data_IF_128433544106
#
_entry.id   IF_128433544106
#
_cell.length_a   1.000
_cell.length_b   1.000
_cell.length_c   1.000
_cell.angle_alpha   90.00
_cell.angle_beta   90.00
_cell.angle_gamma   90.00
#
_symmetry.space_group_name_H-M   'P 1'
#
loop_
_entity.id
_entity.type
_entity.pdbx_description
1 polymer ?
#
# COMPACT_ATOMS: atom_id res chain seq x y z
N UNK A 1 5.95 -2.70 -13.47
CA UNK A 1 4.27 -2.62 -13.14
C UNK A 1 3.80 -3.11 -13.86
N UNK A 2 3.83 -2.96 -15.35
CA UNK A 2 2.80 -3.32 -16.55
C UNK A 2 3.11 -5.22 -16.51
N UNK A 3 1.94 -5.54 -16.76
CA UNK A 3 1.70 -6.90 -16.23
C UNK A 3 1.18 -7.62 -14.93
N UNK A 4 1.32 -6.86 -13.66
CA UNK A 4 0.86 -7.13 -12.59
C UNK A 4 -0.60 -5.96 -11.95
N UNK A 5 -1.17 -6.87 -11.41
CA UNK A 5 -2.59 -6.56 -10.83
C UNK A 5 -2.06 -5.00 -9.74
N UNK A 6 -2.30 -3.64 -9.87
CA UNK A 6 -1.86 -2.47 -8.65
C UNK A 6 -3.07 -2.43 -8.01
N UNK A 7 -2.75 -2.81 -6.92
CA UNK A 7 -3.85 -2.46 -5.75
C UNK A 7 -3.82 -0.59 -4.78
N UNK A 8 -4.03 0.06 -5.29
CA UNK A 8 -3.98 1.50 -4.22
C UNK A 8 -4.80 2.03 -3.49
N UNK A 9 -4.42 2.94 -2.37
CA UNK A 9 -5.77 3.79 -1.65
C UNK A 9 -5.69 5.24 -2.43
N UNK A 10 -6.84 5.74 -1.96
CA UNK A 10 -7.59 6.81 -2.87
C UNK A 10 -6.93 7.44 -3.56
N UNK A 11 -5.97 8.85 -3.29
CA UNK A 11 -5.55 9.59 -4.03
C UNK A 11 -4.16 9.14 -4.27
N UNK A 12 -3.24 8.11 -4.25
CA UNK A 12 -1.79 7.47 -4.92
C UNK A 12 -2.83 6.99 -6.14
N UNK A 13 -4.07 6.00 -5.95
CA UNK A 13 -4.00 5.41 -7.44
C UNK A 13 -5.02 6.17 -8.52
N UNK A 14 -5.15 7.40 -8.16
CA UNK A 14 -5.78 8.25 -9.00
C UNK A 14 -4.59 8.99 -9.73
N UNK A 15 -3.36 9.54 -8.76
CA UNK A 15 -1.84 9.97 -9.27
C UNK A 15 -1.45 9.10 -10.30
N UNK A 16 -1.05 7.59 -10.23
CA UNK A 16 -0.34 6.45 -10.98
C UNK A 16 -1.54 6.36 -12.31
N UNK A 17 -2.42 6.61 -12.15
CA UNK A 17 -3.76 6.75 -13.30
C UNK A 17 -3.57 7.94 -14.28
N UNK A 18 -3.49 8.76 -13.55
CA UNK A 18 -3.54 10.34 -14.20
C UNK A 18 -1.84 10.05 -14.80
N UNK A 19 -0.70 9.84 -14.53
CA UNK A 19 0.68 9.26 -15.01
C UNK A 19 0.92 8.41 -16.19
N UNK A 20 0.34 7.27 -15.54
CA UNK A 20 0.49 5.84 -16.58
C UNK A 20 -1.13 5.58 -16.97
N UNK A 21 -1.47 5.99 -18.08
CA UNK A 21 -2.95 5.82 -18.19
C UNK A 21 -3.18 3.89 -18.47
N UNK A 22 -2.42 3.22 -18.98
CA UNK A 22 -2.29 1.94 -19.30
C UNK A 22 -2.22 0.97 -18.00
N UNK A 23 -1.58 1.50 -16.86
CA UNK A 23 -2.02 0.01 -15.94
C UNK A 23 -2.89 0.16 -15.37
N UNK A 24 -2.97 -1.37 -14.99
CA UNK A 24 -4.44 -1.72 -14.12
C UNK A 24 -4.14 -1.38 -12.88
N UNK A 25 -5.07 -0.29 -12.28
CA UNK A 25 -5.15 0.33 -10.93
C UNK A 25 -6.32 -0.26 -10.53
N UNK A 26 -6.59 -1.38 -9.15
CA UNK A 26 -7.86 -1.30 -8.58
C UNK A 26 -7.56 0.07 -7.36
N UNK A 27 -8.68 1.10 -7.54
CA UNK A 27 -8.35 1.81 -6.49
C UNK A 27 -9.07 1.26 -4.49
N UNK A 28 -8.91 1.61 -3.85
CA UNK A 28 -9.53 1.44 -2.54
C UNK A 28 -9.54 2.67 -2.24
N UNK A 29 -10.72 2.98 -0.76
CA UNK A 29 -10.52 4.05 0.03
C UNK A 29 -9.31 4.60 0.25
N UNK A 30 -9.68 6.12 0.38
CA UNK A 30 -8.15 6.84 1.36
C UNK A 30 -7.57 6.25 2.54
N UNK A 31 -6.84 6.38 2.92
CA UNK A 31 -5.69 5.75 4.04
C UNK A 31 -7.34 5.92 5.14
N UNK A 32 -6.79 7.88 5.00
CA UNK A 32 -8.02 7.87 5.97
C UNK A 32 -9.03 8.29 6.41
N UNK A 33 -9.81 7.66 5.48
CA UNK A 33 -11.05 6.50 5.58
C UNK A 33 -11.10 4.96 5.63
N UNK A 34 -9.73 4.77 6.06
CA UNK A 34 -9.89 2.93 6.24
C UNK A 34 -9.56 2.27 4.66
N UNK A 35 -8.72 3.49 3.90
CA UNK A 35 -7.83 2.43 2.81
C UNK A 35 -6.87 1.80 3.14
N UNK A 36 -6.37 1.60 4.34
CA UNK A 36 -4.87 0.97 4.95
C UNK A 36 -5.66 -0.37 5.72
N UNK A 37 -6.40 -0.23 5.99
CA UNK A 37 -7.55 -1.28 6.91
C UNK A 37 -7.56 -2.56 5.73
N UNK A 38 -8.54 -1.99 4.60
CA UNK A 38 -8.70 -2.39 3.20
C UNK A 38 -7.23 -3.03 2.61
N UNK A 39 -6.06 -2.64 2.71
CA UNK A 39 -5.19 -3.25 2.46
C UNK A 39 -4.57 -4.26 3.57
N UNK A 40 -4.46 -3.79 4.51
CA UNK A 40 -4.20 -5.10 5.83
C UNK A 40 -5.17 -5.95 5.85
N UNK A 41 -6.39 -6.46 5.26
CA UNK A 41 -7.39 -7.52 5.30
C UNK A 41 -7.12 -8.10 3.94
N UNK A 42 -6.52 -7.88 2.49
CA UNK A 42 -5.81 -8.01 1.91
C UNK A 42 -4.92 -8.92 1.82
N UNK A 43 -4.04 -8.68 3.13
CA UNK A 43 -2.45 -9.02 3.32
C UNK A 43 -3.15 -10.63 4.25
N UNK A 44 -4.19 -10.52 4.77
CA UNK A 44 -4.39 -11.48 6.07
C UNK A 44 -5.28 -12.47 5.11
N UNK A 45 -5.81 -12.33 4.03
CA UNK A 45 -6.20 -12.60 2.90
C UNK A 45 -5.55 -13.40 2.06
N UNK A 46 -4.23 -12.90 2.12
CA UNK A 46 -3.18 -13.98 0.99
C UNK A 46 -3.85 -13.17 -0.42
N UNK A 47 -3.94 -11.94 -0.31
CA UNK A 47 -4.47 -11.21 -1.99
C UNK A 47 -3.56 -10.38 -2.55
N UNK A 48 -2.49 -10.12 -1.63
CA UNK A 48 -1.45 -9.59 -2.09
C UNK A 48 -0.13 -10.50 -1.83
N UNK A 49 0.62 -10.26 -3.06
CA UNK A 49 2.39 -10.80 -3.18
C UNK A 49 3.33 -9.94 -2.62
N UNK A 50 2.80 -8.76 -2.50
CA UNK A 50 3.70 -7.71 -1.93
C UNK A 50 3.04 -6.76 -1.80
N UNK A 51 3.50 -5.59 -0.89
CA UNK A 51 3.26 -3.85 -0.47
C UNK A 51 4.75 -2.81 -0.35
N UNK A 52 4.11 -1.72 -0.89
CA UNK A 52 5.27 -0.79 -1.26
C UNK A 52 4.13 0.47 -0.44
N UNK A 53 4.58 0.84 0.71
CA UNK A 53 4.22 1.73 1.34
C UNK A 53 5.01 3.07 2.40
N UNK A 54 4.96 4.08 1.54
CA UNK A 54 5.60 4.86 1.71
C UNK A 54 5.16 6.20 2.57
N UNK A 55 5.14 5.84 3.95
CA UNK A 55 4.98 6.90 4.54
C UNK A 55 5.75 8.62 4.75
N UNK A 56 5.33 9.38 5.35
CA UNK A 56 6.04 10.97 5.42
C UNK A 56 6.64 10.69 6.96
N UNK A 57 7.42 10.43 7.39
CA UNK A 57 8.20 10.06 8.58
C UNK A 57 7.94 11.90 9.73
N UNK A 58 7.73 12.83 8.96
CA UNK A 58 7.39 13.76 9.49
C UNK A 58 6.11 14.20 10.31
N UNK A 59 5.50 13.78 9.91
CA UNK A 59 4.03 13.56 10.25
C UNK A 59 3.30 12.66 11.43
N UNK A 60 3.22 13.67 12.03
CA UNK A 60 3.13 13.68 14.08
C UNK A 60 2.70 12.55 14.27
N UNK A 61 1.22 11.90 13.83
CA UNK A 61 0.26 10.81 14.63
C UNK A 61 -0.76 10.38 14.00
N UNK A 62 -1.08 10.65 12.55
CA UNK A 62 -2.16 9.76 12.17
C UNK A 62 -1.40 8.60 11.25
N UNK A 63 -0.16 8.35 10.73
CA UNK A 63 0.71 7.27 10.23
C UNK A 63 1.14 5.81 10.72
N UNK A 64 1.73 6.65 11.99
CA UNK A 64 2.39 5.77 12.94
C UNK A 64 1.04 4.42 13.60
N UNK A 65 0.31 4.62 13.83
CA UNK A 65 -0.77 3.32 13.84
C UNK A 65 -0.78 2.72 12.83
N UNK A 66 -1.42 2.91 11.46
CA UNK A 66 -1.62 2.36 10.28
C UNK A 66 -0.30 1.53 9.50
N UNK A 67 0.85 2.33 9.94
CA UNK A 67 1.97 1.84 9.12
C UNK A 67 2.27 0.63 10.61
N UNK A 68 2.29 0.71 11.91
CA UNK A 68 2.46 -0.19 12.71
C UNK A 68 1.38 -1.54 12.69
N UNK A 69 0.18 -1.73 12.23
CA UNK A 69 -1.29 -2.45 12.18
C UNK A 69 -0.63 -3.03 10.51
N UNK A 70 -0.21 -2.25 9.76
CA UNK A 70 0.13 -2.99 7.99
C UNK A 70 1.22 -4.00 8.24
N UNK A 71 2.51 -3.09 8.40
CA UNK A 71 4.08 -4.15 9.04
C UNK A 71 3.79 -5.21 9.98
N UNK A 72 2.98 -5.11 11.07
CA UNK A 72 2.85 -6.31 11.71
C UNK A 72 1.64 -7.38 11.34
N UNK A 73 0.81 -7.29 9.98
CA UNK A 73 0.12 -8.01 9.33
C UNK A 73 0.90 -8.41 8.43
N UNK A 74 1.96 -7.79 7.60
CA UNK A 74 2.94 -8.46 6.68
C UNK A 74 4.06 -9.28 7.18
N UNK A 75 4.09 -9.01 8.24
CA UNK A 75 5.15 -9.99 9.58
C UNK A 75 4.73 -10.98 9.30
N UNK A 76 3.49 -11.10 10.18
CA UNK A 76 2.59 -11.70 10.58
C UNK A 76 2.01 -13.04 9.24
N UNK A 77 1.70 -12.55 8.38
CA UNK A 77 1.32 -13.38 6.56
C UNK A 77 2.55 -13.92 5.72
N UNK A 78 3.54 -12.95 6.21
CA UNK A 78 4.70 -13.96 5.44
C UNK A 78 5.27 -12.97 3.58
N UNK A 79 4.09 -11.38 4.12
CA UNK A 79 3.78 -10.50 2.81
C UNK A 79 5.45 -9.70 2.81
N UNK A 80 5.97 -9.53 1.50
CA UNK A 80 7.08 -8.77 1.39
C UNK A 80 6.44 -7.22 1.62
N UNK A 81 7.16 -6.59 2.29
CA UNK A 81 6.66 -4.89 2.72
C UNK A 81 7.84 -3.91 2.20
N UNK A 82 8.35 -2.73 1.58
CA UNK A 82 8.91 -2.04 1.32
C UNK A 82 8.57 -0.67 1.79
N UNK A 83 9.28 -0.23 2.81
CA UNK A 83 8.69 1.32 3.54
C UNK A 83 9.71 2.50 3.02
N UNK A 84 10.41 1.67 2.20
CA UNK A 84 11.69 3.04 1.42
C UNK A 84 11.63 2.96 -0.33
N UNK A 85 12.08 3.67 -0.69
CA UNK A 85 12.28 3.48 -2.33
C UNK A 85 13.46 2.49 -2.76
N UNK A 86 14.40 2.66 -1.94
CA UNK A 86 15.56 1.58 -1.84
C UNK A 86 14.75 0.37 -1.66
N UNK A 87 14.17 0.40 -0.49
CA UNK A 87 13.55 -1.36 -0.26
C UNK A 87 12.68 -1.89 -1.80
N UNK A 88 12.02 -0.68 -2.17
CA UNK A 88 11.11 -0.78 -3.29
C UNK A 88 11.60 -1.62 -4.61
N UNK A 89 12.94 -0.52 -4.73
CA UNK A 89 13.78 -1.15 -5.90
C UNK A 89 14.45 -2.83 -5.73
N UNK A 90 14.69 -3.24 -5.03
CA UNK A 90 15.44 -4.46 -4.27
C UNK A 90 15.03 -6.02 -5.14
#
# INVERSE_FOLDING_TARGET
LQGHRLICTGGTGAMIKDAVPDLSVQRLQRGARGGDQQLGALIATGELDGVVFFTDPTMSHGGDVDLQALTRLAILHDTPIALSASAADM
#
